data_IF_399378706519
#
_entry.id   IF_399378706519
#
_cell.length_a   1.000
_cell.length_b   1.000
_cell.length_c   1.000
_cell.angle_alpha   90.00
_cell.angle_beta   90.00
_cell.angle_gamma   90.00
#
_symmetry.space_group_name_H-M   'P 1'
#
loop_
_entity.id
_entity.type
_entity.pdbx_description
1 polymer ?
#
# COMPACT_ATOMS: atom_id res chain seq x y z
N UNK A 1 5.92 -53.95 -14.95
CA UNK A 1 6.54 -53.08 -16.03
C UNK A 1 6.37 -51.99 -15.82
N UNK A 2 7.33 -51.24 -15.19
CA UNK A 2 7.04 -49.56 -15.22
C UNK A 2 7.94 -49.23 -16.27
N UNK A 3 6.84 -48.65 -17.20
CA UNK A 3 7.13 -48.04 -18.66
C UNK A 3 7.92 -45.63 -17.72
N UNK A 4 9.55 -45.49 -17.71
CA UNK A 4 9.67 -44.76 -17.57
C UNK A 4 9.91 -43.76 -18.79
N UNK A 5 9.29 -42.95 -19.15
CA UNK A 5 9.04 -41.74 -19.97
C UNK A 5 9.66 -40.81 -19.75
N UNK A 6 11.19 -41.10 -19.83
CA UNK A 6 12.11 -39.94 -19.84
C UNK A 6 11.84 -38.58 -21.27
N UNK A 7 11.52 -38.04 -20.76
CA UNK A 7 11.06 -36.49 -20.68
C UNK A 7 12.35 -36.42 -21.47
N UNK A 8 13.19 -35.63 -22.73
CA UNK A 8 14.39 -34.96 -22.78
C UNK A 8 14.08 -33.20 -22.69
N UNK A 9 15.02 -33.28 -21.41
CA UNK A 9 15.08 -31.48 -21.15
C UNK A 9 15.64 -31.01 -22.49
N UNK A 10 15.27 -30.00 -23.19
CA UNK A 10 15.57 -29.46 -24.33
C UNK A 10 15.71 -28.07 -24.04
N UNK A 11 17.01 -27.78 -22.78
CA UNK A 11 17.52 -26.88 -22.62
C UNK A 11 18.14 -26.05 -23.65
N UNK A 12 17.17 -25.49 -24.09
CA UNK A 12 17.81 -24.13 -25.45
C UNK A 12 18.50 -22.95 -24.32
N UNK A 13 20.00 -23.15 -24.82
CA UNK A 13 20.74 -22.20 -23.82
C UNK A 13 19.75 -21.01 -24.75
N UNK A 14 18.83 -20.28 -23.98
CA UNK A 14 17.77 -18.96 -24.74
C UNK A 14 19.41 -18.13 -24.41
N UNK A 15 19.78 -17.17 -25.50
CA UNK A 15 20.68 -16.28 -25.79
C UNK A 15 20.36 -15.12 -24.58
N UNK A 16 21.46 -14.62 -23.44
CA UNK A 16 20.76 -14.34 -22.56
C UNK A 16 20.53 -12.79 -23.32
N UNK A 17 19.17 -12.01 -22.59
CA UNK A 17 18.42 -10.45 -23.46
C UNK A 17 19.90 -9.75 -22.75
N UNK A 18 19.92 -8.90 -23.97
CA UNK A 18 20.92 -7.61 -24.22
C UNK A 18 20.50 -7.05 -22.73
N UNK A 19 21.54 -6.15 -22.25
CA UNK A 19 21.31 -5.69 -20.70
C UNK A 19 20.68 -4.50 -21.73
N UNK A 20 20.07 -3.77 -20.86
CA UNK A 20 19.32 -2.59 -21.32
C UNK A 20 19.71 -1.14 -20.44
N UNK A 21 20.44 -0.16 -21.10
CA UNK A 21 20.48 1.08 -20.16
C UNK A 21 19.46 1.80 -19.93
N UNK A 22 18.31 1.81 -21.00
CA UNK A 22 17.18 2.33 -21.06
C UNK A 22 15.61 1.81 -20.83
N UNK A 23 14.64 2.01 -20.45
CA UNK A 23 13.42 1.06 -20.35
C UNK A 23 12.80 1.42 -22.36
N UNK A 24 11.93 0.29 -22.31
CA UNK A 24 11.05 0.59 -23.89
C UNK A 24 10.20 1.29 -23.71
N UNK A 25 9.77 1.74 -24.98
CA UNK A 25 7.99 2.63 -24.47
C UNK A 25 6.87 1.62 -23.55
N UNK A 26 7.37 0.29 -24.23
CA UNK A 26 6.41 -1.04 -23.56
C UNK A 26 6.69 -1.05 -22.32
N UNK A 27 7.84 -1.36 -21.87
CA UNK A 27 8.04 -1.45 -20.55
C UNK A 27 7.90 0.05 -20.15
N UNK A 28 8.18 0.95 -20.18
CA UNK A 28 8.00 2.11 -19.61
C UNK A 28 6.09 2.31 -19.43
N UNK A 29 5.54 2.12 -20.25
CA UNK A 29 4.19 1.89 -20.25
C UNK A 29 3.55 1.30 -19.02
N UNK A 30 4.20 -0.19 -19.18
CA UNK A 30 3.90 -1.32 -17.88
C UNK A 30 4.34 -1.12 -16.59
N UNK A 31 5.63 0.21 -16.86
CA UNK A 31 5.59 0.81 -15.51
C UNK A 31 4.56 1.96 -15.11
N UNK A 32 4.26 2.75 -15.47
CA UNK A 32 3.17 3.53 -15.57
C UNK A 32 1.69 2.66 -15.06
N UNK A 33 1.29 1.53 -15.88
CA UNK A 33 -0.23 0.60 -15.46
C UNK A 33 0.39 -0.02 -14.17
N UNK A 34 1.48 -0.28 -13.83
CA UNK A 34 1.91 -0.59 -12.27
C UNK A 34 1.72 0.27 -11.05
N UNK A 35 1.96 1.24 -11.21
CA UNK A 35 1.95 2.07 -10.41
C UNK A 35 0.12 2.70 -10.12
N UNK A 36 -0.79 2.74 -11.45
CA UNK A 36 -1.68 3.08 -11.38
C UNK A 36 -3.13 1.62 -10.66
N UNK A 37 -2.62 0.69 -10.99
CA UNK A 37 -3.76 -0.59 -10.86
C UNK A 37 -3.16 -0.80 -9.39
N UNK A 38 -4.49 -1.27 -8.76
CA UNK A 38 -4.15 -2.00 -7.78
C UNK A 38 -4.43 -3.51 -7.96
N UNK A 39 -2.37 -3.75 -7.39
CA UNK A 39 -2.85 -5.02 -7.35
C UNK A 39 -2.45 -6.47 -6.26
N UNK A 40 -3.25 -7.28 -5.78
CA UNK A 40 -3.44 -7.98 -4.86
C UNK A 40 -1.82 -9.22 -4.77
N UNK A 41 -1.14 -9.12 -3.63
CA UNK A 41 -0.20 -10.32 -3.49
C UNK A 41 -0.68 -11.27 -2.16
N UNK A 42 -1.56 -12.15 -2.96
CA UNK A 42 -1.70 -13.36 -2.56
C UNK A 42 -1.25 -14.36 -1.75
N UNK A 43 0.05 -14.25 -2.30
CA UNK A 43 1.44 -15.58 -1.72
C UNK A 43 2.22 -15.43 -2.24
N UNK A 44 3.71 -16.13 -1.54
CA UNK A 44 5.18 -15.75 -1.98
C UNK A 44 5.28 -17.42 -1.65
N UNK A 45 6.07 -17.72 -2.90
CA UNK A 45 6.71 -19.36 -2.78
C UNK A 45 7.67 -19.34 -2.87
N UNK A 46 8.79 -18.14 -1.60
CA UNK A 46 9.79 -18.20 -1.50
C UNK A 46 10.19 -16.75 -1.69
N UNK A 47 11.77 -16.40 -2.07
CA UNK A 47 11.60 -14.99 -1.84
C UNK A 47 11.67 -14.21 -3.72
N UNK A 48 11.64 -14.64 -4.31
CA UNK A 48 11.39 -14.56 -6.05
C UNK A 48 9.81 -15.13 -6.85
N UNK A 49 9.22 -15.64 -6.05
CA UNK A 49 7.85 -16.49 -6.86
C UNK A 49 6.49 -15.54 -6.23
N UNK A 50 6.20 -15.72 -6.86
CA UNK A 50 5.13 -14.48 -6.12
C UNK A 50 3.09 -15.65 -6.96
N UNK A 51 2.65 -15.03 -5.84
CA UNK A 51 0.97 -14.79 -6.87
C UNK A 51 0.27 -13.78 -6.56
N UNK A 52 0.05 -13.15 -8.03
CA UNK A 52 -0.65 -12.24 -7.65
C UNK A 52 -2.07 -12.08 -8.08
N UNK A 53 -3.18 -11.22 -8.09
CA UNK A 53 -4.50 -10.59 -8.76
C UNK A 53 -4.83 -9.91 -8.59
N UNK A 54 -5.21 -9.30 -9.90
CA UNK A 54 -5.36 -7.32 -9.97
C UNK A 54 -6.62 -7.21 -9.36
N UNK A 55 -7.05 -6.10 -9.13
CA UNK A 55 -8.11 -5.78 -9.21
C UNK A 55 -9.24 -5.66 -9.85
N UNK A 56 -10.76 -5.66 -9.77
CA UNK A 56 -11.78 -7.00 -10.53
C UNK A 56 -11.55 -8.04 -11.12
N UNK A 57 -10.37 -8.90 -10.97
CA UNK A 57 -10.52 -9.71 -12.14
C UNK A 57 -10.48 -10.96 -11.01
N UNK A 58 -10.49 -11.96 -11.83
CA UNK A 58 -10.72 -13.42 -10.58
C UNK A 58 -9.35 -14.28 -10.95
N UNK A 59 -8.66 -14.21 -11.74
CA UNK A 59 -7.32 -15.04 -12.12
C UNK A 59 -6.31 -14.43 -11.83
N UNK A 60 -5.97 -15.70 -10.95
CA UNK A 60 -4.64 -15.46 -10.45
C UNK A 60 -3.24 -15.56 -11.49
N UNK A 61 -2.01 -15.17 -11.40
CA UNK A 61 -1.34 -14.29 -11.88
C UNK A 61 -0.03 -14.75 -11.00
N UNK A 62 0.94 -15.98 -11.59
CA UNK A 62 1.94 -16.65 -11.45
C UNK A 62 3.27 -15.75 -12.01
N UNK A 63 4.05 -15.00 -10.84
CA UNK A 63 5.27 -14.59 -11.34
C UNK A 63 6.30 -15.00 -10.81
N UNK A 64 7.66 -14.85 -11.59
CA UNK A 64 8.70 -15.55 -10.84
C UNK A 64 10.04 -14.52 -11.38
N UNK A 65 10.08 -13.70 -10.27
CA UNK A 65 11.76 -13.32 -10.95
C UNK A 65 12.98 -14.37 -10.65
N UNK A 66 14.14 -13.86 -11.47
CA UNK A 66 14.92 -14.64 -11.66
C UNK A 66 15.91 -14.02 -13.01
N UNK A 67 16.82 -15.16 -13.52
CA UNK A 67 18.00 -14.81 -14.41
C UNK A 67 16.94 -14.50 -15.82
N UNK A 68 15.39 -15.09 -15.83
CA UNK A 68 14.49 -14.50 -16.87
C UNK A 68 12.99 -14.39 -15.89
N UNK A 69 12.80 -13.05 -15.72
CA UNK A 69 11.03 -12.71 -15.41
C UNK A 69 10.31 -13.69 -16.30
N UNK A 70 9.18 -14.11 -15.55
CA UNK A 70 8.79 -15.08 -15.77
C UNK A 70 7.45 -14.38 -15.58
N UNK A 71 6.14 -14.28 -15.76
CA UNK A 71 4.34 -14.50 -15.61
C UNK A 71 3.64 -14.79 -16.63
N UNK A 72 2.40 -15.12 -16.05
CA UNK A 72 1.38 -16.44 -16.61
C UNK A 72 0.45 -15.55 -16.99
N UNK A 73 0.59 -14.08 -17.59
CA UNK A 73 -0.47 -13.34 -18.00
C UNK A 73 -0.59 -13.15 -19.50
N UNK A 74 -1.27 -12.58 -20.07
CA UNK A 74 -1.25 -12.93 -21.40
C UNK A 74 -0.83 -11.74 -22.34
N UNK A 75 -0.33 -10.21 -21.50
CA UNK A 75 0.58 -9.48 -21.96
C UNK A 75 1.68 -10.04 -21.89
N UNK A 76 2.53 -10.96 -21.16
CA UNK A 76 4.20 -11.59 -21.17
C UNK A 76 3.96 -12.27 -22.00
N UNK A 77 3.31 -13.39 -22.12
CA UNK A 77 3.13 -14.70 -22.90
C UNK A 77 3.52 -13.85 -24.65
N UNK A 78 2.79 -12.63 -24.90
CA UNK A 78 2.48 -11.96 -26.51
C UNK A 78 3.86 -11.24 -26.93
N UNK A 79 4.15 -10.68 -25.60
CA UNK A 79 5.97 -9.25 -25.68
C UNK A 79 6.77 -9.83 -25.18
N UNK A 80 7.15 -11.16 -24.56
CA UNK A 80 8.03 -11.82 -23.43
C UNK A 80 9.04 -10.46 -22.95
N UNK A 81 8.70 -9.24 -22.65
CA UNK A 81 8.95 -8.22 -21.99
C UNK A 81 8.58 -8.22 -20.52
N UNK A 82 8.94 -7.42 -19.70
CA UNK A 82 8.53 -7.34 -18.10
C UNK A 82 7.39 -6.59 -18.22
N UNK A 83 5.99 -7.21 -17.96
CA UNK A 83 4.77 -6.86 -17.85
C UNK A 83 4.61 -5.68 -16.55
N UNK A 84 3.02 -5.68 -17.10
CA UNK A 84 2.57 -4.35 -15.25
C UNK A 84 2.83 -5.50 -14.20
N UNK A 85 2.92 -6.74 -14.07
CA UNK A 85 3.11 -7.23 -13.01
C UNK A 85 4.09 -7.40 -12.26
N UNK A 86 5.23 -7.87 -13.51
CA UNK A 86 6.76 -7.63 -13.02
C UNK A 86 7.22 -6.31 -12.71
N UNK A 87 6.89 -4.90 -13.48
CA UNK A 87 6.93 -4.44 -12.98
C UNK A 87 6.18 -3.79 -11.43
N UNK A 88 5.06 -4.13 -11.44
CA UNK A 88 4.74 -4.11 -9.81
C UNK A 88 5.45 -5.07 -8.67
N UNK A 89 6.17 -6.26 -9.01
CA UNK A 89 6.94 -6.28 -7.79
C UNK A 89 8.19 -5.66 -8.04
N UNK A 90 8.57 -4.80 -8.75
CA UNK A 90 9.84 -4.24 -8.54
C UNK A 90 9.76 -3.07 -8.17
N UNK A 91 8.49 -2.95 -8.51
CA UNK A 91 8.37 -1.13 -8.04
C UNK A 91 7.52 -0.68 -6.78
N UNK A 92 6.50 -1.86 -6.57
CA UNK A 92 5.93 -1.94 -5.02
C UNK A 92 6.38 -2.80 -4.62
N UNK A 93 6.71 -3.82 -4.62
CA UNK A 93 7.52 -5.02 -3.38
C UNK A 93 8.40 -4.69 -3.29
N UNK A 94 9.56 -4.72 -3.98
CA UNK A 94 10.51 -4.15 -3.86
C UNK A 94 11.41 -3.02 -3.53
N UNK A 95 10.22 -2.07 -4.13
CA UNK A 95 10.40 -0.64 -4.07
C UNK A 95 12.07 0.03 -4.46
N UNK A 96 12.13 -0.54 -5.97
CA UNK A 96 12.93 -0.07 -6.57
C UNK A 96 12.26 1.35 -7.44
N UNK A 97 13.08 2.28 -7.95
CA UNK A 97 12.96 3.60 -8.33
C UNK A 97 12.69 3.05 -9.62
N UNK A 98 12.02 4.10 -10.56
CA UNK A 98 11.37 3.78 -11.95
C UNK A 98 12.24 3.53 -12.45
N UNK A 99 13.26 4.44 -12.89
CA UNK A 99 14.40 4.78 -13.33
C UNK A 99 15.31 3.70 -13.04
N UNK A 100 15.16 2.79 -11.85
CA UNK A 100 16.28 1.88 -11.44
C UNK A 100 17.13 1.12 -12.21
N UNK A 101 18.26 0.77 -13.10
CA UNK A 101 18.24 0.03 -13.98
C UNK A 101 18.22 -1.03 -14.54
N UNK A 102 17.44 -1.87 -12.81
CA UNK A 102 16.77 -3.65 -12.52
C UNK A 102 15.47 -3.39 -12.71
N UNK A 103 14.42 -1.96 -12.95
CA UNK A 103 13.17 -2.11 -13.04
C UNK A 103 12.82 -2.44 -14.67
N UNK A 104 13.77 -2.44 -15.05
CA UNK A 104 13.19 -2.66 -16.67
C UNK A 104 13.53 -3.67 -17.47
N UNK A 105 14.69 -4.35 -16.49
CA UNK A 105 15.26 -5.80 -17.20
C UNK A 105 14.78 -7.08 -17.82
N UNK A 106 14.78 -7.45 -18.46
CA UNK A 106 13.88 -8.91 -18.95
C UNK A 106 14.34 -10.12 -17.55
N UNK A 107 15.40 -9.83 -17.08
CA UNK A 107 15.97 -10.44 -15.81
C UNK A 107 16.86 -9.94 -15.32
N UNK A 108 17.23 -10.78 -13.83
CA UNK A 108 17.97 -10.93 -13.10
C UNK A 108 18.97 -11.20 -12.94
N UNK A 109 20.91 -11.42 -12.70
CA UNK A 109 21.49 -12.51 -12.17
C UNK A 109 21.19 -12.88 -10.72
N UNK A 110 21.71 -13.88 -10.08
CA UNK A 110 21.17 -14.81 -8.57
C UNK A 110 21.88 -13.17 -7.94
N UNK A 111 23.01 -12.47 -7.91
CA UNK A 111 23.84 -11.32 -7.27
C UNK A 111 22.58 -10.45 -7.33
N UNK A 112 22.31 -10.06 -8.67
CA UNK A 112 21.49 -8.72 -8.55
C UNK A 112 20.03 -8.33 -7.79
N UNK A 113 19.32 -10.33 -7.73
CA UNK A 113 18.45 -10.45 -7.24
C UNK A 113 19.28 -10.85 -5.63
N UNK A 114 19.42 -10.87 -4.96
CA UNK A 114 20.43 -10.72 -3.71
C UNK A 114 20.12 -9.19 -3.36
N UNK A 115 20.91 -8.34 -3.97
CA UNK A 115 20.86 -6.95 -3.76
C UNK A 115 19.63 -6.34 -3.75
N UNK A 116 18.75 -6.47 -4.96
CA UNK A 116 17.06 -6.29 -4.31
C UNK A 116 16.41 -6.67 -3.34
N UNK A 117 16.84 -8.12 -2.85
CA UNK A 117 15.77 -8.92 -1.46
C UNK A 117 16.20 -8.30 -0.61
N UNK A 118 17.86 -7.77 -0.49
CA UNK A 118 17.79 -7.24 0.75
C UNK A 118 17.66 -5.47 0.95
N UNK A 119 17.22 -5.15 -0.27
CA UNK A 119 17.40 -3.82 0.00
C UNK A 119 18.09 -2.69 -0.46
N UNK A 120 19.41 -2.98 -0.91
CA UNK A 120 20.54 -2.20 -0.36
C UNK A 120 20.55 -1.17 -1.12
N UNK A 121 19.03 -0.90 -2.18
CA UNK A 121 18.62 0.55 -3.00
C UNK A 121 17.91 1.33 -2.05
N UNK A 122 17.82 0.66 -1.00
CA UNK A 122 16.81 1.87 -0.10
C UNK A 122 17.46 2.79 0.67
N UNK A 123 16.86 3.88 1.15
CA UNK A 123 17.43 4.97 1.79
C UNK A 123 18.17 4.04 2.80
N UNK A 124 19.36 3.97 3.25
CA UNK A 124 19.20 3.56 4.94
C UNK A 124 18.24 4.43 5.99
N UNK A 125 17.37 4.10 6.58
CA UNK A 125 16.32 4.50 7.40
C UNK A 125 17.00 4.58 8.52
N UNK A 126 17.53 5.61 8.81
CA UNK A 126 17.81 6.34 10.53
C UNK A 126 17.08 5.40 11.39
N UNK A 127 17.74 4.50 12.08
CA UNK A 127 17.32 3.48 13.01
C UNK A 127 16.27 4.15 14.19
N UNK A 128 15.50 5.00 14.33
CA UNK A 128 14.52 5.03 14.75
C UNK A 128 14.52 4.07 16.07
N UNK A 129 14.80 3.64 17.13
CA UNK A 129 14.78 2.21 17.54
C UNK A 129 13.68 1.95 18.17
N UNK A 130 13.04 1.13 17.71
CA UNK A 130 11.44 0.36 18.10
C UNK A 130 11.77 0.66 19.60
N UNK A 131 10.42 1.17 20.39
CA UNK A 131 10.46 0.76 21.79
C UNK A 131 9.91 -0.68 22.24
N UNK A 132 10.78 -0.64 23.02
CA UNK A 132 10.41 -2.45 23.39
C UNK A 132 9.58 -1.90 24.49
N UNK A 133 8.09 -2.88 23.91
CA UNK A 133 7.35 -2.51 24.27
C UNK A 133 6.95 -3.73 25.84
N UNK A 134 6.80 -2.99 27.33
CA UNK A 134 6.97 -3.87 28.02
C UNK A 134 5.65 -5.06 28.00
N UNK A 135 5.94 -6.36 28.56
CA UNK A 135 4.72 -6.96 28.51
C UNK A 135 4.20 -6.76 29.55
N UNK A 136 2.68 -6.40 29.58
CA UNK A 136 1.89 -6.45 30.18
C UNK A 136 0.61 -7.45 29.98
N UNK A 137 0.81 -8.54 30.71
CA UNK A 137 -0.35 -9.71 30.03
C UNK A 137 -1.45 -9.09 30.85
N UNK A 138 -2.29 -9.46 29.78
CA UNK A 138 -3.96 -9.67 30.37
C UNK A 138 -4.73 -10.34 29.26
N UNK A 139 -4.71 -11.87 29.96
CA UNK A 139 -5.99 -12.61 30.47
C UNK A 139 -7.48 -13.16 28.82
N UNK A 140 -6.57 -12.68 28.08
CA UNK A 140 -7.66 -13.31 26.90
C UNK A 140 -6.50 -13.44 25.69
N UNK A 141 -5.91 -13.60 25.33
CA UNK A 141 -4.57 -13.51 24.53
C UNK A 141 -4.73 -13.17 23.32
N UNK A 142 -5.33 -11.77 23.02
CA UNK A 142 -5.78 -10.73 22.48
C UNK A 142 -4.36 -9.73 22.19
N UNK A 143 -3.93 -9.40 20.97
CA UNK A 143 -2.62 -8.73 21.18
C UNK A 143 -3.58 -7.16 20.42
N UNK A 144 -2.84 -6.33 21.65
CA UNK A 144 -2.95 -4.68 21.29
C UNK A 144 -2.72 -4.74 19.40
N UNK A 145 -3.49 -3.58 19.08
CA UNK A 145 -3.84 -2.78 17.65
C UNK A 145 -2.27 -1.91 17.83
N UNK A 146 -1.29 -2.07 17.08
CA UNK A 146 -0.18 -0.98 16.69
C UNK A 146 -1.15 0.32 16.10
N UNK A 147 -0.27 1.13 16.38
CA UNK A 147 -0.58 2.96 15.82
C UNK A 147 -0.34 3.11 14.41
N UNK A 148 -0.91 2.96 13.54
CA UNK A 148 -1.05 3.48 12.11
C UNK A 148 -0.27 4.52 11.88
N UNK A 149 0.95 4.30 10.99
CA UNK A 149 2.02 5.16 10.54
C UNK A 149 1.83 5.72 9.36
N UNK A 150 2.55 7.06 9.22
CA UNK A 150 2.48 7.79 7.75
C UNK A 150 3.39 6.33 6.41
N UNK A 151 4.27 6.28 6.90
CA UNK A 151 4.51 4.80 6.30
C UNK A 151 4.07 3.59 6.61
N UNK A 152 3.37 3.20 7.09
CA UNK A 152 3.16 1.59 7.14
C UNK A 152 1.81 1.68 5.77
N UNK A 153 2.27 0.36 4.97
CA UNK A 153 1.97 -0.16 3.85
C UNK A 153 0.87 -1.63 4.07
N UNK A 154 -0.25 -1.66 3.30
CA UNK A 154 -0.61 -2.35 3.55
C UNK A 154 0.16 -3.67 2.87
N UNK A 155 -0.31 -5.24 3.62
CA UNK A 155 0.83 -6.17 3.15
C UNK A 155 0.31 -7.00 2.08
N UNK A 156 -1.00 -6.81 1.96
CA UNK A 156 -1.64 -7.02 0.49
C UNK A 156 -1.58 -6.26 -0.76
N UNK A 157 -1.99 -5.41 -1.05
CA UNK A 157 -1.98 -4.38 -1.93
C UNK A 157 -0.44 -3.38 -1.94
N UNK A 158 0.23 -3.86 -0.69
CA UNK A 158 1.38 -2.68 -0.74
C UNK A 158 1.19 -1.12 -0.83
N UNK A 159 -0.14 -1.00 -0.66
CA UNK A 159 -0.10 0.27 -0.41
C UNK A 159 -0.04 1.34 1.10
N UNK A 160 0.42 2.67 0.76
CA UNK A 160 -0.01 3.44 2.02
C UNK A 160 -1.66 3.50 2.75
N UNK A 161 -1.19 2.34 3.77
CA UNK A 161 -2.83 2.26 5.02
C UNK A 161 -3.44 3.81 4.82
N UNK A 162 -2.35 4.93 5.14
CA UNK A 162 -3.51 6.26 5.99
C UNK A 162 -3.88 7.15 4.41
N UNK A 163 -2.83 6.80 3.53
CA UNK A 163 -2.74 7.55 2.17
C UNK A 163 -3.99 7.04 1.06
N UNK A 164 -4.41 5.74 1.19
CA UNK A 164 -5.73 5.26 0.77
C UNK A 164 -6.76 5.61 1.47
N UNK A 165 -7.18 6.36 3.09
CA UNK A 165 -8.02 6.63 3.20
C UNK A 165 -9.19 5.00 3.88
N UNK A 166 -8.49 3.77 3.28
CA UNK A 166 -9.35 2.86 3.24
C UNK A 166 -9.74 2.43 4.72
N UNK A 167 -10.64 1.54 5.30
CA UNK A 167 -10.82 1.25 6.33
C UNK A 167 -10.11 -0.34 6.60
N UNK A 168 -9.27 0.10 7.89
CA UNK A 168 -8.63 -0.92 8.20
C UNK A 168 -9.39 -2.02 9.40
N UNK A 169 -8.78 -3.54 9.03
CA UNK A 169 -8.34 -4.15 10.33
C UNK A 169 -7.03 -4.80 11.13
N UNK A 170 -7.07 -5.57 12.00
CA UNK A 170 -5.79 -5.52 12.34
C UNK A 170 -5.72 -7.09 12.73
N UNK A 171 -4.05 -7.78 12.60
CA UNK A 171 -4.32 -8.89 13.46
C UNK A 171 -4.14 -8.81 14.91
N UNK A 172 -5.00 -9.93 15.27
CA UNK A 172 -5.61 -10.16 16.67
C UNK A 172 -4.92 -10.88 17.52
N UNK A 173 -3.85 -11.68 17.15
CA UNK A 173 -3.18 -13.11 17.99
C UNK A 173 -2.03 -12.82 17.30
N UNK A 174 -1.25 -11.92 16.98
CA UNK A 174 0.11 -12.02 16.28
C UNK A 174 0.44 -10.76 16.46
N UNK A 175 0.46 -10.09 14.60
CA UNK A 175 1.95 -8.92 14.89
C UNK A 175 1.12 -7.81 15.11
N UNK A 176 0.11 -7.58 15.29
CA UNK A 176 -0.92 -6.30 16.26
C UNK A 176 -1.01 -5.40 14.26
N UNK A 177 -0.14 -5.67 13.57
CA UNK A 177 -0.36 -4.17 12.40
C UNK A 177 -1.95 -4.77 11.72
N UNK A 178 -1.87 -3.37 10.74
CA UNK A 178 -2.73 -3.44 10.01
C UNK A 178 -2.99 -4.03 8.51
N UNK A 179 -4.22 -4.16 8.05
CA UNK A 179 -4.30 -4.42 6.66
C UNK A 179 -5.63 -3.70 6.64
N UNK A 180 -6.03 -3.18 4.67
CA UNK A 180 -7.30 -3.22 4.83
C UNK A 180 -8.60 -3.97 4.72
N UNK A 181 -9.47 -3.63 4.81
CA UNK A 181 -10.54 -4.79 4.88
C UNK A 181 -10.81 -5.19 4.00
N UNK A 182 -11.07 -4.80 2.54
CA UNK A 182 -11.37 -5.05 1.18
C UNK A 182 -10.37 -5.52 0.88
N UNK A 183 -8.97 -5.69 1.15
CA UNK A 183 -7.72 -6.52 0.76
C UNK A 183 -7.82 -8.05 1.75
N UNK A 184 -8.12 -7.62 3.08
CA UNK A 184 -8.42 -9.01 3.95
C UNK A 184 -9.54 -10.27 3.53
N UNK A 185 -10.57 -9.61 2.75
CA UNK A 185 -11.59 -10.68 2.30
C UNK A 185 -10.77 -11.03 0.93
N UNK A 186 -10.24 -10.40 0.16
CA UNK A 186 -9.44 -11.01 -1.13
C UNK A 186 -8.64 -11.91 -0.94
N UNK A 187 -7.98 -11.76 0.71
CA UNK A 187 -6.73 -12.90 0.96
C UNK A 187 -7.27 -14.48 1.57
N UNK A 188 -8.68 -13.92 2.31
CA UNK A 188 -9.96 -14.67 2.67
C UNK A 188 -9.95 -15.64 1.62
N UNK A 189 -10.42 -15.34 0.58
CA UNK A 189 -10.82 -16.06 -0.75
C UNK A 189 -9.96 -16.78 -1.21
N UNK A 190 -8.77 -15.97 -1.15
CA UNK A 190 -7.97 -17.08 -2.05
C UNK A 190 -7.34 -18.06 -0.90
N UNK A 191 -7.62 -18.13 0.34
CA UNK A 191 -7.54 -19.32 1.18
C UNK A 191 -8.24 -20.90 0.72
N UNK A 192 -9.30 -20.26 0.00
CA UNK A 192 -10.47 -20.79 -0.10
C UNK A 192 -11.51 -21.46 1.00
N UNK A 193 -11.61 -20.38 2.12
CA UNK A 193 -12.15 -20.79 3.61
C UNK A 193 -13.63 -20.57 2.95
N UNK A 194 -14.62 -21.59 3.27
CA UNK A 194 -15.73 -21.00 3.32
C UNK A 194 -16.55 -21.25 3.88
N UNK A 195 -16.19 -21.91 5.29
CA UNK A 195 -17.03 -21.91 6.61
C UNK A 195 -16.61 -21.15 7.86
N UNK A 196 -17.98 -20.58 8.20
CA UNK A 196 -17.70 -19.09 8.96
C UNK A 196 -16.97 -18.99 10.50
N UNK A 197 -16.42 -20.61 10.70
CA UNK A 197 -15.77 -21.17 12.08
C UNK A 197 -14.30 -21.04 11.96
N UNK A 198 -13.77 -20.55 10.45
CA UNK A 198 -12.48 -20.62 10.40
C UNK A 198 -12.11 -19.50 10.76
N UNK A 199 -10.44 -19.67 11.23
CA UNK A 199 -9.63 -18.77 11.68
C UNK A 199 -8.77 -18.17 10.92
N UNK A 200 -8.65 -16.91 10.54
CA UNK A 200 -7.43 -16.52 8.98
C UNK A 200 -6.63 -16.78 9.29
N UNK A 201 -5.38 -17.22 8.89
CA UNK A 201 -4.07 -16.44 8.89
C UNK A 201 -3.57 -15.25 8.50
N UNK A 202 -2.49 -14.62 9.45
CA UNK A 202 -2.04 -13.34 8.88
C UNK A 202 -1.27 -13.25 7.51
N UNK A 203 -1.64 -12.27 6.94
CA UNK A 203 -0.54 -12.27 5.59
C UNK A 203 1.09 -12.11 5.98
N UNK A 204 1.44 -11.53 7.06
CA UNK A 204 2.45 -11.30 7.63
C UNK A 204 3.14 -11.73 9.03
N UNK A 205 2.68 -12.18 9.73
CA UNK A 205 3.17 -13.45 10.71
C UNK A 205 2.55 -14.65 10.63
N UNK A 206 1.82 -14.95 9.88
CA UNK A 206 1.39 -16.62 10.01
C UNK A 206 0.32 -16.95 10.59
N UNK A 207 0.35 -16.30 12.03
CA UNK A 207 -0.48 -16.73 13.43
C UNK A 207 -1.82 -16.52 13.21
N UNK A 208 -2.77 -16.79 13.68
CA UNK A 208 -4.35 -16.49 13.75
C UNK A 208 -4.72 -14.81 13.72
N UNK A 209 -5.16 -14.12 12.37
CA UNK A 209 -5.49 -13.06 12.27
C UNK A 209 -6.71 -12.94 12.86
N UNK A 210 -8.00 -13.27 12.70
CA UNK A 210 -9.09 -13.69 13.92
C UNK A 210 -10.32 -14.07 12.80
N UNK A 211 -11.17 -14.54 13.42
CA UNK A 211 -12.22 -15.25 12.67
C UNK A 211 -13.49 -14.43 11.42
N UNK A 212 -13.24 -15.27 10.10
CA UNK A 212 -14.16 -14.78 9.09
C UNK A 212 -14.92 -14.12 9.27
N UNK A 213 -16.21 -14.29 10.23
CA UNK A 213 -17.20 -14.18 10.82
C UNK A 213 -17.17 -12.60 11.14
N UNK A 214 -15.85 -12.55 11.95
CA UNK A 214 -15.49 -10.73 12.72
C UNK A 214 -15.10 -10.18 11.06
N UNK A 215 -14.44 -10.51 10.23
CA UNK A 215 -13.93 -9.47 8.71
C UNK A 215 -15.37 -9.36 8.18
N UNK A 216 -16.45 -10.58 8.08
CA UNK A 216 -17.36 -10.21 7.61
C UNK A 216 -18.09 -8.59 8.43
N UNK A 217 -18.31 -9.10 9.73
CA UNK A 217 -19.26 -7.98 10.21
C UNK A 217 -18.16 -6.55 10.53
N UNK A 218 -16.69 -6.79 10.41
CA UNK A 218 -16.00 -5.32 10.24
C UNK A 218 -16.59 -4.44 8.81
N UNK A 219 -16.37 -5.68 7.63
CA UNK A 219 -17.03 -5.12 6.20
C UNK A 219 -18.33 -4.48 6.08
N UNK A 220 -19.15 -5.16 6.73
CA UNK A 220 -20.38 -4.29 6.61
C UNK A 220 -20.77 -3.02 7.65
N UNK A 221 -19.69 -3.20 8.55
CA UNK A 221 -19.71 -1.68 9.42
C UNK A 221 -19.11 -0.42 8.89
N UNK A 222 -18.17 -1.29 7.99
CA UNK A 222 -17.26 -0.40 7.55
C UNK A 222 -17.85 0.14 6.42
N UNK A 223 -18.69 -0.53 5.31
CA UNK A 223 -19.74 0.26 4.45
C UNK A 223 -20.34 1.30 5.18
N UNK A 224 -21.07 0.69 6.05
CA UNK A 224 -22.13 1.59 7.23
C UNK A 224 -21.63 3.13 7.54
N UNK A 225 -20.54 2.77 7.79
CA UNK A 225 -19.82 3.96 8.37
C UNK A 225 -19.20 5.00 7.32
N UNK A 226 -18.35 4.25 6.49
CA UNK A 226 -18.08 5.03 5.01
C UNK A 226 -18.84 5.69 4.66
N UNK A 227 -20.18 4.82 4.44
CA UNK A 227 -21.34 5.87 3.62
C UNK A 227 -21.66 7.13 4.48
N UNK A 228 -21.74 6.94 5.79
CA UNK A 228 -21.82 8.16 6.46
C UNK A 228 -21.03 9.09 6.58
N UNK A 229 -19.32 8.75 6.63
CA UNK A 229 -18.38 9.52 6.65
C UNK A 229 -17.91 10.38 5.28
N UNK A 230 -18.27 9.50 4.19
CA UNK A 230 -18.61 10.55 2.69
C UNK A 230 -19.95 11.25 2.78
N UNK A 231 -21.12 10.95 3.38
CA UNK A 231 -22.25 12.01 3.76
C UNK A 231 -21.44 13.40 4.92
N UNK A 232 -20.74 12.73 5.58
CA UNK A 232 -20.01 13.89 6.29
C UNK A 232 -19.10 14.46 5.54
N UNK A 233 -19.46 16.18 4.89
CA UNK A 233 -18.32 16.58 3.88
C UNK A 233 -17.10 16.87 4.41
N UNK A 234 -16.01 16.76 3.56
CA UNK A 234 -14.39 15.91 3.72
C UNK A 234 -14.30 17.71 4.15
N UNK A 235 -15.01 18.48 3.86
CA UNK A 235 -14.51 20.15 3.67
C UNK A 235 -14.48 20.91 5.34
N UNK A 236 -14.86 19.77 6.15
CA UNK A 236 -14.54 20.54 7.40
C UNK A 236 -13.57 20.28 8.47
N UNK A 237 -13.34 21.62 9.34
CA UNK A 237 -12.41 21.84 10.15
C UNK A 237 -12.92 21.16 11.78
N UNK A 238 -13.26 20.03 11.69
CA UNK A 238 -14.13 19.85 13.11
C UNK A 238 -13.10 19.92 14.20
N UNK A 239 -13.87 20.27 15.41
CA UNK A 239 -13.66 21.22 17.02
C UNK A 239 -12.35 22.39 16.21
N UNK A 240 -12.86 22.95 15.30
CA UNK A 240 -12.22 24.55 14.90
C UNK A 240 -13.14 25.59 14.99
N UNK A 241 -13.44 26.48 16.08
CA UNK A 241 -14.56 27.36 15.62
C UNK A 241 -13.60 29.16 14.80
N UNK A 242 -14.23 28.88 14.31
CA UNK A 242 -14.04 30.81 13.73
C UNK A 242 -14.39 31.98 14.68
N UNK A 243 -12.92 32.44 14.97
CA UNK A 243 -13.06 33.38 16.10
C UNK A 243 -14.38 34.88 15.27
N UNK A 244 -14.15 35.06 14.15
CA UNK A 244 -14.85 36.14 13.75
C UNK A 244 -16.00 36.18 13.67
N UNK A 245 -16.88 34.85 13.10
CA UNK A 245 -18.26 34.84 13.51
C UNK A 245 -18.72 33.56 13.84
N UNK A 246 -18.22 33.02 14.34
CA UNK A 246 -18.45 31.95 15.67
C UNK A 246 -19.40 30.43 14.72
N UNK A 247 -18.95 30.23 13.20
CA UNK A 247 -19.23 29.09 12.90
C UNK A 247 -18.26 27.91 12.96
N UNK A 248 -18.93 27.22 13.57
CA UNK A 248 -18.07 25.54 13.82
C UNK A 248 -19.00 24.13 13.41
N UNK A 249 -18.54 23.57 12.54
CA UNK A 249 -17.12 23.61 12.11
C UNK A 249 -16.83 24.61 10.76
N UNK A 250 -15.43 25.06 10.84
CA UNK A 250 -15.14 25.72 9.93
C UNK A 250 -15.49 24.81 8.73
N UNK A 251 -16.39 25.01 7.23
CA UNK A 251 -16.36 24.61 6.22
C UNK A 251 -15.06 24.76 5.08
N UNK A 252 -14.40 24.36 4.30
CA UNK A 252 -13.45 24.73 3.21
C UNK A 252 -11.92 25.07 4.02
N UNK A 253 -11.97 26.55 3.45
CA UNK A 253 -10.22 26.83 3.82
C UNK A 253 -10.10 27.56 5.26
N UNK A 254 -9.29 26.79 6.00
CA UNK A 254 -9.48 27.31 7.46
C UNK A 254 -8.09 28.15 7.76
N UNK A 255 -8.15 28.96 8.20
CA UNK A 255 -6.92 30.02 8.13
C UNK A 255 -6.78 30.46 9.83
N UNK A 256 -4.95 29.88 10.56
CA UNK A 256 -4.71 30.16 11.72
C UNK A 256 -3.83 31.09 11.80
N UNK A 257 -3.76 31.88 12.60
CA UNK A 257 -2.80 32.63 12.88
C UNK A 257 -1.44 32.50 13.64
N UNK A 258 -0.28 32.65 13.21
CA UNK A 258 1.05 32.06 13.74
C UNK A 258 1.49 32.63 15.00
N UNK A 259 0.54 34.19 15.53
CA UNK A 259 0.93 35.17 16.52
C UNK A 259 0.24 34.90 17.63
N UNK A 260 -1.05 34.54 16.77
CA UNK A 260 -2.27 34.73 18.22
C UNK A 260 -2.62 32.94 18.42
N UNK A 261 -2.05 32.63 19.66
CA UNK A 261 -2.38 31.05 19.93
C UNK A 261 -3.76 30.96 20.16
N UNK A 262 -4.44 29.86 19.32
CA UNK A 262 -5.76 29.58 18.96
C UNK A 262 -6.28 30.20 18.21
N UNK A 263 -6.18 31.28 17.94
CA UNK A 263 -6.42 32.17 16.79
C UNK A 263 -7.20 31.33 15.71
N UNK A 264 -8.44 31.00 14.58
CA UNK A 264 -8.66 30.48 13.69
C UNK A 264 -9.92 31.08 13.17
N UNK A 265 -9.45 31.21 11.66
CA UNK A 265 -10.75 32.18 10.78
C UNK A 265 -11.52 31.35 9.52
N UNK A 266 -12.66 31.38 9.43
CA UNK A 266 -12.74 30.92 7.95
C UNK A 266 -12.24 32.23 6.59
N UNK A 267 -12.78 31.53 5.56
CA UNK A 267 -12.62 32.32 4.48
C UNK A 267 -13.49 33.32 4.12
N UNK A 268 -14.16 33.55 4.48
CA UNK A 268 -15.33 34.74 4.66
C UNK A 268 -14.70 36.06 5.88
N UNK A 269 -14.40 35.36 6.79
CA UNK A 269 -13.72 36.45 7.56
C UNK A 269 -12.48 36.53 7.28
N UNK A 270 -11.22 36.45 6.94
CA UNK A 270 -10.34 36.80 5.87
C UNK A 270 -10.35 37.73 4.79
N UNK A 271 -11.32 37.48 4.10
CA UNK A 271 -11.88 38.42 3.09
C UNK A 271 -12.62 39.56 3.54
N UNK A 272 -13.45 39.59 4.84
CA UNK A 272 -13.83 41.00 5.27
C UNK A 272 -12.53 41.65 6.23
N UNK A 273 -11.65 41.12 6.13
CA UNK A 273 -10.82 41.98 6.80
C UNK A 273 -10.53 42.06 8.36
N UNK A 274 -11.12 40.28 8.88
CA UNK A 274 -10.94 40.10 10.18
C UNK A 274 -9.64 39.46 10.50
N UNK A 275 -8.68 40.34 11.23
CA UNK A 275 -7.57 39.57 11.87
C UNK A 275 -6.65 40.18 10.85
N UNK A 276 -6.28 40.51 9.96
CA UNK A 276 -5.69 41.41 8.81
C UNK A 276 -4.36 42.04 9.47
N UNK A 277 -4.39 42.28 10.66
CA UNK A 277 -2.89 42.88 11.01
C UNK A 277 -1.40 41.58 11.57
N UNK A 278 -2.06 40.51 11.32
CA UNK A 278 -1.11 38.76 11.62
C UNK A 278 -0.97 38.49 10.46
N UNK A 279 0.21 37.83 9.94
CA UNK A 279 0.09 36.84 8.93
C UNK A 279 -1.37 35.37 9.68
N UNK A 280 -1.75 35.57 8.40
CA UNK A 280 -2.82 33.61 8.64
C UNK A 280 -1.59 32.33 7.79
N UNK A 281 -1.83 31.62 8.42
CA UNK A 281 -1.53 30.49 7.34
C UNK A 281 -3.00 29.42 7.18
N UNK A 282 -3.28 29.65 5.37
CA UNK A 282 -4.40 28.57 5.65
C UNK A 282 -3.87 27.01 5.12
N UNK A 283 -5.33 26.49 5.49
CA UNK A 283 -5.53 24.69 5.69
C UNK A 283 -6.61 24.23 5.10
N UNK A 284 -6.29 23.81 3.40
CA UNK A 284 -7.53 22.87 2.83
C UNK A 284 -7.24 21.17 2.99
N UNK A 285 -8.52 20.82 3.30
CA UNK A 285 -8.68 19.39 3.85
C UNK A 285 -8.02 18.62 2.65
N UNK A 286 -8.21 19.04 1.37
CA UNK A 286 -7.18 18.20 0.21
C UNK A 286 -5.80 18.72 0.50
N UNK A 287 -4.59 18.05 0.13
CA UNK A 287 -3.59 18.15 0.20
C UNK A 287 -2.67 18.85 1.20
N UNK A 288 -1.57 17.79 1.59
CA UNK A 288 -0.30 18.59 2.34
C UNK A 288 0.10 19.49 1.34
N UNK A 289 0.01 20.41 0.75
CA UNK A 289 0.64 21.98 0.16
C UNK A 289 1.07 22.47 1.46
N UNK A 290 2.21 22.45 1.74
CA UNK A 290 3.27 23.68 2.03
C UNK A 290 3.67 24.41 0.84
N UNK A 291 2.74 25.39 0.68
CA UNK A 291 3.28 26.57 -0.33
C UNK A 291 4.03 27.46 1.04
N UNK A 292 5.39 27.36 0.51
CA UNK A 292 5.90 28.16 1.02
C UNK A 292 5.77 29.53 0.18
N UNK A 293 5.01 30.77 0.64
CA UNK A 293 4.97 31.87 0.60
C UNK A 293 6.37 32.97 0.43
N UNK A 294 6.66 32.56 -0.70
CA UNK A 294 7.94 33.16 -0.76
C UNK A 294 7.54 34.75 -1.99
N UNK A 295 7.28 35.65 -1.14
CA UNK A 295 7.36 36.93 -1.63
C UNK A 295 8.59 37.80 -1.54
N UNK A 296 9.25 37.80 -3.40
CA UNK A 296 10.08 38.89 -3.50
C UNK A 296 9.72 38.57 -5.20
#
# INVERSE_FOLDING_TARGET
>A
MFWCTYVPSCVRMAKRAAWRNVPSETVSSHQDRALDSTVFLLRSFGPTAFLLREDGETADLKVCLGERHTCTCPTFAREQEPCKHICWLLLRKFQLPREHQYAFQSGLSDRQLLEVLQGSHLPKASAVGSPRRTLLERETGAVCRKDVRNLDVCPICLEGLLRKKLPVCYCRYGCGNSVHISCMKVWADSQGLSDGREMLRCPLCRESFGSLQLLREQAKNAARLFVAAEKERADRHLGVVCCGCGVEPIAGTCYRCDLCGSLYLCETCVKKGNHSRHPLASRTVSLWDLISAARA
#
